data_IF_834379118665
#
_entry.id   IF_834379118665
#
_cell.length_a   1.000
_cell.length_b   1.000
_cell.length_c   1.000
_cell.angle_alpha   90.00
_cell.angle_beta   90.00
_cell.angle_gamma   90.00
#
_symmetry.space_group_name_H-M   'P 1'
#
loop_
_entity.id
_entity.type
_entity.pdbx_description
1 polymer ?
#
# COMPACT_ATOMS: atom_id res chain seq x y z
N UNK A 1 -8.21 -1.70 -0.32
CA UNK A 1 -6.76 -1.74 0.13
C UNK A 1 -7.23 -2.08 1.94
N UNK A 2 -6.55 -3.32 2.53
CA UNK A 2 -6.62 -2.96 4.27
C UNK A 2 -5.37 -3.16 4.75
N UNK A 3 -4.54 -2.66 5.21
CA UNK A 3 -3.39 -2.53 5.78
C UNK A 3 -3.08 -1.20 6.78
N UNK A 4 -1.96 -1.45 7.25
CA UNK A 4 -1.28 0.05 8.45
C UNK A 4 0.25 -0.22 7.55
N UNK A 5 0.25 1.26 7.85
CA UNK A 5 1.66 1.65 7.65
C UNK A 5 2.47 1.24 6.48
N UNK A 6 3.50 0.79 6.28
CA UNK A 6 4.37 0.20 5.05
C UNK A 6 3.45 -0.14 3.92
N UNK A 7 2.15 -0.88 4.30
CA UNK A 7 0.84 -1.59 4.03
C UNK A 7 -0.32 -0.92 3.40
N UNK A 8 0.10 0.58 3.29
CA UNK A 8 -0.64 1.39 3.37
C UNK A 8 -0.40 2.73 2.87
N UNK A 9 0.60 3.54 3.27
CA UNK A 9 1.10 4.68 3.23
C UNK A 9 2.06 4.82 1.67
N UNK A 10 2.69 3.98 1.35
CA UNK A 10 2.69 3.34 -0.31
C UNK A 10 1.84 3.42 -0.76
N UNK A 11 1.30 2.65 -1.10
CA UNK A 11 0.17 2.31 -1.76
C UNK A 11 -1.18 3.31 -2.16
N UNK A 12 -1.55 3.93 -1.22
CA UNK A 12 -2.48 5.34 -1.09
C UNK A 12 -1.45 6.75 -1.62
N UNK A 13 -0.35 6.60 -1.15
CA UNK A 13 0.45 7.81 -1.77
C UNK A 13 0.51 7.79 -3.38
N UNK A 14 1.00 6.72 -4.23
CA UNK A 14 1.17 6.03 -5.11
C UNK A 14 -0.02 6.05 -5.60
N UNK A 15 -1.15 6.06 -5.59
CA UNK A 15 -2.35 6.03 -6.32
C UNK A 15 -3.04 7.15 -6.52
N UNK A 16 -2.60 8.51 -5.48
CA UNK A 16 -3.05 9.35 -5.43
C UNK A 16 -1.61 10.26 -6.57
N UNK A 17 -0.77 10.01 -6.41
CA UNK A 17 0.15 10.55 -7.08
C UNK A 17 0.05 10.17 -8.66
N UNK A 18 -0.48 8.88 -8.96
CA UNK A 18 -0.69 8.48 -10.23
C UNK A 18 -1.85 8.30 -10.50
N UNK A 19 -2.77 9.42 -10.22
CA UNK A 19 -4.13 9.36 -10.43
C UNK A 19 -4.74 9.71 -12.03
N UNK A 20 -4.11 10.84 -12.51
CA UNK A 20 -3.81 10.83 -14.40
C UNK A 20 -3.74 9.44 -15.13
N UNK A 21 -2.84 8.78 -14.36
CA UNK A 21 -2.73 7.36 -15.37
C UNK A 21 -3.88 5.87 -14.95
N UNK A 22 -4.55 6.01 -13.95
CA UNK A 22 -5.78 5.25 -13.39
C UNK A 22 -6.93 5.25 -14.02
N UNK A 23 -7.38 3.87 -14.03
CA UNK A 23 -8.41 3.85 -14.82
C UNK A 23 -9.72 4.33 -13.59
N UNK A 24 -10.25 5.48 -14.23
CA UNK A 24 -11.27 5.93 -13.53
C UNK A 24 -12.40 4.65 -13.58
N UNK A 25 -12.56 4.21 -14.17
CA UNK A 25 -13.68 3.05 -13.28
C UNK A 25 -14.00 1.94 -11.93
N UNK A 26 -12.28 2.37 -11.82
CA UNK A 26 -11.89 1.48 -10.58
C UNK A 26 -11.60 2.34 -9.00
N UNK A 27 -12.88 2.52 -8.16
CA UNK A 27 -12.60 3.58 -6.75
C UNK A 27 -11.60 2.60 -6.18
N UNK A 28 -10.77 3.83 -6.01
CA UNK A 28 -9.35 3.02 -4.92
C UNK A 28 -9.80 3.65 -3.54
N UNK A 29 -10.32 2.02 -2.16
CA UNK A 29 -10.34 2.98 -1.28
C UNK A 29 -9.31 2.35 -0.16
N UNK A 30 -8.68 2.89 0.54
CA UNK A 30 -7.42 2.72 1.33
C UNK A 30 -8.01 2.60 3.55
N UNK A 31 -7.92 1.42 3.85
CA UNK A 31 -8.35 1.38 5.94
C UNK A 31 -7.34 1.06 6.09
N UNK A 32 -6.76 1.66 6.85
CA UNK A 32 -5.80 1.48 8.29
C UNK A 32 -6.04 1.22 9.61
N UNK A 33 -6.58 2.51 9.98
CA UNK A 33 -6.80 2.90 11.65
C UNK A 33 -7.88 1.83 12.22
N UNK A 34 -7.60 1.31 13.08
CA UNK A 34 -8.15 0.14 13.78
C UNK A 34 -9.62 0.59 14.39
N UNK A 35 -9.86 2.00 14.43
CA UNK A 35 -10.97 2.76 14.95
C UNK A 35 -11.86 2.25 13.61
N UNK A 36 -13.30 1.66 14.11
CA UNK A 36 -13.91 0.67 12.87
C UNK A 36 -14.56 1.91 11.96
N UNK A 37 -15.12 3.51 12.60
CA UNK A 37 -15.10 4.86 11.72
C UNK A 37 -14.31 4.64 10.48
N UNK A 38 -13.22 4.28 9.94
CA UNK A 38 -12.93 4.11 9.01
C UNK A 38 -13.11 3.05 7.32
N UNK A 39 -13.00 1.78 8.61
CA UNK A 39 -14.15 0.36 7.74
C UNK A 39 -15.73 0.72 7.16
N UNK A 40 -15.98 1.37 8.41
CA UNK A 40 -17.63 1.78 8.33
C UNK A 40 -17.91 2.89 7.60
N UNK A 41 -17.22 4.00 6.84
CA UNK A 41 -17.25 5.15 6.24
C UNK A 41 -17.08 3.93 4.90
N UNK A 42 -15.89 3.19 4.55
CA UNK A 42 -15.72 2.44 3.34
C UNK A 42 -16.64 1.78 2.87
N UNK A 43 -17.15 0.80 3.80
CA UNK A 43 -18.56 0.48 3.34
C UNK A 43 -19.82 1.13 2.90
N UNK A 44 -19.92 1.90 3.24
CA UNK A 44 -20.63 3.04 2.85
C UNK A 44 -20.77 3.12 1.49
N UNK A 45 -19.58 3.86 1.29
CA UNK A 45 -19.01 3.94 -0.22
C UNK A 45 -19.23 2.44 -1.13
N UNK A 46 -19.13 1.64 -1.20
CA UNK A 46 -19.06 0.87 -2.01
C UNK A 46 -20.13 0.17 -2.35
N UNK A 47 -19.88 -0.16 -3.51
CA UNK A 47 -21.19 -1.56 -3.84
C UNK A 47 -20.25 -3.22 -3.64
N UNK A 48 -21.07 -3.93 -2.65
CA UNK A 48 -20.19 -5.26 -1.86
C UNK A 48 -20.32 -6.28 -3.13
N UNK A 49 -21.33 -6.63 -3.89
CA UNK A 49 -21.05 -7.31 -5.08
C UNK A 49 -19.87 -6.96 -5.84
N UNK A 50 -19.13 -5.84 -6.12
CA UNK A 50 -18.49 -5.42 -7.20
C UNK A 50 -16.88 -4.53 -6.78
N UNK A 51 -16.87 -5.36 -5.21
CA UNK A 51 -15.70 -4.73 -4.60
C UNK A 51 -14.51 -6.19 -4.60
N UNK A 52 -13.57 -5.59 -4.74
CA UNK A 52 -12.63 -6.65 -3.89
C UNK A 52 -11.51 -6.05 -2.65
N UNK A 53 -11.25 -6.79 -2.03
CA UNK A 53 -10.90 -6.40 -0.79
C UNK A 53 -9.48 -7.63 -1.12
N UNK A 54 -8.41 -6.23 -0.48
CA UNK A 54 -7.21 -6.77 -0.71
C UNK A 54 -6.61 -6.68 0.90
N UNK A 55 -5.74 -8.32 1.52
CA UNK A 55 -5.45 -7.50 2.89
C UNK A 55 -3.76 -7.83 3.26
N UNK A 56 -3.33 -6.67 3.11
CA UNK A 56 -2.16 -6.15 2.91
C UNK A 56 -1.33 -6.60 4.38
N UNK A 57 -0.50 -7.78 5.22
CA UNK A 57 -0.17 -7.59 6.24
C UNK A 57 1.15 -8.64 5.66
N UNK A 58 2.69 -8.35 6.13
CA UNK A 58 3.41 -9.32 5.99
C UNK A 58 3.17 -10.58 6.70
N UNK A 59 3.34 -10.11 8.13
CA UNK A 59 2.81 -11.55 9.22
C UNK A 59 1.26 -11.90 9.15
N UNK A 60 0.67 -11.16 8.17
CA UNK A 60 -0.99 -11.66 8.67
C UNK A 60 -1.36 -11.99 10.00
N UNK A 61 -1.11 -11.08 10.99
CA UNK A 61 -1.35 -10.98 12.02
C UNK A 61 -1.82 -9.98 12.90
N UNK A 62 -0.97 -8.67 11.72
CA UNK A 62 -1.24 -7.19 12.55
C UNK A 62 -2.56 -7.03 12.92
N UNK A 63 -2.54 -6.52 14.39
CA UNK A 63 -3.79 -6.42 15.06
C UNK A 63 -5.03 -5.57 14.26
N UNK A 64 -4.04 -4.36 13.72
CA UNK A 64 -5.23 -3.30 13.26
C UNK A 64 -5.97 -3.98 11.65
N UNK A 65 -4.80 -4.75 11.24
CA UNK A 65 -5.20 -5.02 9.78
C UNK A 65 -6.40 -6.58 9.77
N UNK A 66 -5.43 -7.48 10.45
CA UNK A 66 -6.91 -8.70 10.51
C UNK A 66 -7.89 -8.05 11.61
N UNK A 67 -7.97 -6.99 12.44
CA UNK A 67 -9.77 -6.54 12.94
C UNK A 67 -10.27 -6.12 11.84
N UNK A 68 -9.90 -5.50 11.00
CA UNK A 68 -10.43 -4.73 10.12
C UNK A 68 -10.59 -5.76 8.85
N UNK A 69 -10.24 -6.65 8.23
CA UNK A 69 -10.01 -7.78 7.54
C UNK A 69 -11.39 -8.54 7.99
N UNK A 70 -11.39 -9.27 9.49
CA UNK A 70 -12.46 -10.23 9.89
C UNK A 70 -13.73 -9.34 9.72
N UNK A 71 -13.65 -7.66 10.31
CA UNK A 71 -14.84 -6.88 10.36
C UNK A 71 -15.14 -6.75 8.89
N UNK A 72 -14.56 -7.15 7.89
CA UNK A 72 -15.02 -6.70 6.32
C UNK A 72 -15.41 -7.74 5.58
N UNK A 73 -14.65 -8.83 6.37
CA UNK A 73 -15.37 -10.53 6.17
C UNK A 73 -16.45 -10.95 6.21
N UNK A 74 -17.00 -10.00 7.63
CA UNK A 74 -18.40 -10.58 8.73
C UNK A 74 -19.39 -9.71 7.74
N UNK A 75 -19.38 -8.17 7.51
CA UNK A 75 -20.29 -7.68 7.06
C UNK A 75 -20.86 -7.37 5.53
N UNK A 76 -19.30 -8.56 5.00
CA UNK A 76 -19.69 -8.61 3.72
C UNK A 76 -20.39 -10.05 3.53
N UNK A 77 -20.32 -10.67 4.00
CA UNK A 77 -21.04 -12.37 4.42
C UNK A 77 -22.55 -11.55 4.91
N UNK A 78 -22.76 -10.90 6.06
CA UNK A 78 -24.16 -10.55 6.49
C UNK A 78 -24.60 -10.14 5.02
N UNK A 79 -24.44 -9.31 4.57
CA UNK A 79 -24.85 -8.27 3.04
C UNK A 79 -25.24 -9.51 2.62
N UNK A 80 -24.36 -10.78 1.91
CA UNK A 80 -25.08 -11.46 1.07
C UNK A 80 -26.18 -12.49 1.69
N UNK A 81 -26.07 -12.31 2.84
CA UNK A 81 -27.20 -13.23 3.36
C UNK A 81 -28.43 -12.23 3.15
N UNK A 82 -28.01 -10.91 3.76
CA UNK A 82 -29.86 -9.84 3.78
C UNK A 82 -30.58 -9.86 2.54
N UNK A 83 -29.28 -10.25 1.33
CA UNK A 83 -29.45 -10.41 -0.39
C UNK A 83 -30.02 -11.75 -0.69
N UNK A 84 -29.74 -12.65 0.18
CA UNK A 84 -29.95 -13.69 -0.19
C UNK A 84 -29.30 -14.58 -1.57
N UNK A 85 -27.87 -14.00 -1.33
CA UNK A 85 -27.00 -14.56 -2.36
C UNK A 85 -26.04 -15.69 -1.12
N UNK A 86 -25.80 -16.67 -2.13
CA UNK A 86 -25.28 -18.16 -1.61
C UNK A 86 -24.10 -17.65 -1.09
N UNK A 87 -23.06 -17.57 0.18
CA UNK A 87 -21.98 -17.22 0.35
C UNK A 87 -20.82 -18.55 0.22
N UNK A 88 -21.14 -19.68 -0.47
CA UNK A 88 -19.93 -20.56 -0.92
C UNK A 88 -19.49 -20.24 -1.59
N UNK A 89 -18.02 -19.62 -1.83
CA UNK A 89 -16.86 -19.45 -2.57
C UNK A 89 -16.62 -18.15 -2.34
N UNK A 90 -17.35 -17.17 -2.03
CA UNK A 90 -17.47 -16.01 -1.85
C UNK A 90 -16.33 -15.03 -1.57
N UNK A 91 -15.92 -15.76 -0.12
CA UNK A 91 -14.60 -15.41 0.06
C UNK A 91 -13.57 -15.27 -0.64
N UNK A 92 -13.54 -16.42 -1.66
CA UNK A 92 -12.29 -16.52 -2.28
C UNK A 92 -12.59 -15.72 -4.08
N UNK A 93 -13.68 -15.08 -4.19
CA UNK A 93 -13.49 -14.24 -5.25
C UNK A 93 -13.70 -13.19 -4.72
N UNK A 94 -13.81 -12.39 -3.57
CA UNK A 94 -13.86 -10.96 -3.05
C UNK A 94 -12.27 -10.76 -2.38
N UNK A 95 -11.77 -11.80 -1.64
CA UNK A 95 -10.80 -11.25 -1.12
C UNK A 95 -9.47 -11.91 -1.55
N UNK A 96 -8.26 -11.35 -1.54
CA UNK A 96 -6.96 -11.21 -2.14
C UNK A 96 -5.83 -11.11 -0.91
N UNK A 97 -4.68 -11.60 -0.54
CA UNK A 97 -4.22 -11.31 0.27
C UNK A 97 -2.45 -11.01 -0.18
N UNK A 98 -1.63 -10.20 0.11
CA UNK A 98 -0.69 -9.75 0.10
C UNK A 98 0.10 -9.83 1.50
N UNK A 99 0.95 -11.48 1.89
CA UNK A 99 1.49 -11.58 2.65
C UNK A 99 2.93 -12.60 2.51
N UNK A 100 3.78 -13.03 3.35
CA UNK A 100 4.56 -13.89 3.82
C UNK A 100 4.06 -15.32 4.49
N UNK A 101 2.82 -15.07 4.83
CA UNK A 101 2.06 -16.60 5.82
C UNK A 101 1.36 -16.79 5.24
N UNK A 102 1.56 -18.16 4.55
CA UNK A 102 0.47 -18.89 3.61
C UNK A 102 -0.54 -19.71 4.43
N UNK A 103 0.00 -20.45 5.61
CA UNK A 103 -1.24 -21.16 6.83
C UNK A 103 -2.12 -19.54 7.52
N UNK A 104 -2.00 -18.63 7.51
CA UNK A 104 -2.61 -17.58 8.13
C UNK A 104 -3.74 -17.11 6.50
N UNK A 105 -3.35 -16.81 5.88
CA UNK A 105 -3.96 -16.60 4.83
C UNK A 105 -4.93 -17.52 4.46
N UNK A 106 -4.56 -19.01 4.36
CA UNK A 106 -5.67 -20.01 4.30
C UNK A 106 -6.88 -20.47 5.46
N UNK A 107 -5.95 -20.29 6.83
CA UNK A 107 -7.21 -19.87 7.73
C UNK A 107 -7.99 -18.61 7.64
N UNK A 108 -7.63 -17.62 7.02
CA UNK A 108 -8.72 -16.65 6.49
C UNK A 108 -10.06 -17.11 5.46
N UNK A 109 -9.37 -18.02 4.72
CA UNK A 109 -10.60 -18.37 3.65
C UNK A 109 -9.87 -18.00 2.34
N UNK A 110 -8.67 -17.63 2.20
CA UNK A 110 -8.21 -16.92 0.72
C UNK A 110 -7.75 -18.11 0.42
N UNK A 111 -7.83 -18.59 -1.33
CA UNK A 111 -7.28 -19.65 -1.98
C UNK A 111 -5.83 -19.21 -2.34
N UNK A 112 -4.96 -20.12 -1.64
CA UNK A 112 -3.66 -19.63 -1.77
C UNK A 112 -3.12 -19.53 -3.64
N UNK A 113 -3.81 -19.47 -4.54
CA UNK A 113 -3.42 -18.64 -6.05
C UNK A 113 -3.97 -17.51 -6.08
N UNK A 114 -4.40 -16.76 -4.81
CA UNK A 114 -4.79 -15.48 -4.39
C UNK A 114 -4.65 -15.14 -3.28
N UNK A 115 -3.19 -15.55 -2.99
CA UNK A 115 -2.19 -15.25 -2.35
C UNK A 115 -0.88 -14.54 -3.06
N UNK A 116 -0.59 -12.99 -3.29
CA UNK A 116 1.09 -12.59 -3.76
C UNK A 116 1.72 -12.49 -2.88
N UNK A 117 2.86 -13.01 -2.62
CA UNK A 117 4.04 -13.75 -2.35
C UNK A 117 5.27 -12.43 -2.05
N UNK A 118 5.53 -12.12 -0.86
CA UNK A 118 7.19 -11.44 -1.14
C UNK A 118 7.49 -11.76 0.19
N UNK A 119 8.73 -11.42 0.54
CA UNK A 119 10.01 -11.79 1.30
C UNK A 119 10.60 -10.65 2.60
N UNK A 120 10.96 -11.26 3.36
CA UNK A 120 11.41 -10.65 4.51
C UNK A 120 12.63 -9.47 4.95
N UNK A 121 13.20 -9.52 3.45
CA UNK A 121 14.24 -8.22 3.36
C UNK A 121 14.03 -6.78 2.94
N UNK A 122 12.04 -7.85 2.36
CA UNK A 122 11.64 -6.06 2.17
C UNK A 122 10.86 -5.70 2.96
N UNK A 123 11.29 -4.28 3.89
CA UNK A 123 11.17 -4.12 4.94
C UNK A 123 9.69 -3.10 4.31
N UNK A 124 8.89 -2.84 5.32
CA UNK A 124 7.01 -2.38 5.08
C UNK A 124 7.31 -0.89 4.56
N UNK A 125 8.52 0.02 5.00
CA UNK A 125 8.38 1.39 4.49
C UNK A 125 9.31 1.47 3.15
N UNK A 126 9.70 0.13 2.84
CA UNK A 126 10.49 0.19 1.24
C UNK A 126 9.35 -0.48 0.43
N UNK A 127 7.92 -1.46 0.97
CA UNK A 127 7.34 -2.78 0.01
C UNK A 127 6.93 -2.44 -0.67
N UNK A 128 6.23 -0.56 -1.16
CA UNK A 128 5.41 -0.09 -2.54
C UNK A 128 6.16 -1.31 -4.10
N UNK A 129 7.28 -1.70 -3.83
CA UNK A 129 7.48 -2.20 -5.10
C UNK A 129 7.52 -3.56 -4.98
N UNK A 130 6.72 -3.99 -4.08
CA UNK A 130 7.08 -5.78 -4.38
C UNK A 130 5.04 -6.04 -4.14
N UNK A 131 4.93 -6.79 -3.67
CA UNK A 131 3.36 -7.45 -3.81
C UNK A 131 2.78 -6.70 -3.18
N UNK A 132 3.07 -5.53 -2.41
CA UNK A 132 2.01 -4.95 -1.66
C UNK A 132 1.52 -3.46 -2.76
N UNK A 133 2.32 -2.96 -3.45
CA UNK A 133 1.96 -2.66 -4.82
C UNK A 133 0.73 -3.12 -5.55
N UNK A 134 0.32 -3.88 -5.27
CA UNK A 134 -0.86 -4.56 -6.46
C UNK A 134 -1.87 -3.69 -6.31
N UNK A 135 -2.32 -2.41 -5.67
CA UNK A 135 -3.80 -1.86 -5.83
C UNK A 135 -3.24 -0.65 -6.61
N UNK A 136 -1.76 -0.45 -6.49
CA UNK A 136 -1.65 0.99 -7.18
C UNK A 136 -1.13 -0.26 -9.12
N UNK A 137 -1.05 -1.36 -9.35
CA UNK A 137 -1.23 -1.75 -10.34
C UNK A 137 -2.19 -1.87 -10.97
N UNK A 138 -2.97 -2.61 -10.07
CA UNK A 138 -4.90 -2.28 -10.72
C UNK A 138 -5.36 -1.16 -11.28
N UNK A 139 -5.05 0.26 -10.00
CA UNK A 139 -5.40 1.22 -10.55
C UNK A 139 -4.83 1.87 -11.75
N UNK A 140 -3.00 1.79 -11.60
CA UNK A 140 -2.60 1.87 -13.15
C UNK A 140 -2.13 1.52 -14.34
N UNK A 141 -3.03 0.20 -14.05
CA UNK A 141 -1.94 -0.97 -15.00
C UNK A 141 -0.86 -1.46 -15.13
N UNK A 142 -0.69 -2.68 -15.53
CA UNK A 142 0.57 -3.58 -15.37
C UNK A 142 1.74 -2.65 -16.02
N UNK A 143 1.80 -1.87 -17.69
CA UNK A 143 2.30 -1.20 -17.78
C UNK A 143 3.05 0.21 -17.69
N UNK A 144 2.30 0.70 -16.89
CA UNK A 144 2.00 1.68 -16.29
C UNK A 144 3.37 1.30 -14.43
N UNK A 145 2.78 1.00 -14.00
CA UNK A 145 3.55 -0.05 -12.84
C UNK A 145 5.03 -0.71 -13.53
N UNK A 146 4.95 -1.25 -14.41
CA UNK A 146 6.98 -1.70 -14.94
C UNK A 146 7.19 -0.08 -14.84
N UNK A 147 6.68 1.04 -16.13
CA UNK A 147 7.44 2.39 -15.92
C UNK A 147 7.55 2.63 -14.43
N UNK A 148 6.92 2.59 -13.54
CA UNK A 148 7.17 3.18 -12.26
C UNK A 148 8.35 2.48 -11.32
N UNK A 149 8.43 0.97 -11.65
CA UNK A 149 9.50 -0.26 -11.17
C UNK A 149 10.80 0.70 -12.40
N UNK A 150 10.50 0.79 -13.76
CA UNK A 150 11.81 1.21 -14.14
C UNK A 150 12.37 2.56 -13.56
N UNK A 151 11.77 3.46 -12.98
CA UNK A 151 12.21 4.99 -12.69
C UNK A 151 12.74 4.59 -11.42
N UNK A 152 12.61 3.71 -10.40
CA UNK A 152 13.09 3.44 -9.64
C UNK A 152 14.80 2.71 -9.62
N UNK A 153 14.46 2.16 -10.88
CA UNK A 153 15.60 0.90 -11.30
C UNK A 153 17.46 1.68 -11.50
N UNK A 154 16.21 3.03 -12.57
CA UNK A 154 17.11 4.09 -12.96
C UNK A 154 17.67 4.51 -11.97
N UNK A 155 17.17 4.95 -11.13
CA UNK A 155 17.53 5.79 -9.52
C UNK A 155 18.61 5.01 -8.72
N UNK A 156 18.94 3.81 -8.60
CA UNK A 156 19.36 2.50 -8.13
C UNK A 156 20.76 2.84 -9.27
N UNK A 157 21.08 2.24 -10.01
CA UNK A 157 21.80 2.46 -11.05
C UNK A 157 22.84 3.56 -11.23
N UNK A 158 22.08 5.12 -10.83
CA UNK A 158 22.56 6.39 -10.63
C UNK A 158 23.26 6.19 -9.02
N UNK A 159 22.39 5.61 -8.73
CA UNK A 159 23.10 5.53 -6.71
C UNK A 159 24.47 4.98 -6.45
N UNK A 160 24.60 3.55 -7.23
CA UNK A 160 25.84 2.74 -6.87
C UNK A 160 26.34 3.37 -8.33
N UNK A 161 26.46 3.64 -9.04
CA UNK A 161 27.38 3.89 -10.35
C UNK A 161 28.23 5.10 -10.23
N UNK A 162 27.36 6.02 -9.96
CA UNK A 162 27.52 7.46 -10.01
C UNK A 162 29.18 7.89 -9.35
N UNK A 163 29.81 8.98 -9.45
CA UNK A 163 30.75 9.03 -8.57
C UNK A 163 30.28 10.06 -7.44
N UNK A 164 30.74 10.28 -6.23
CA UNK A 164 30.26 10.86 -4.91
C UNK A 164 29.67 12.15 -5.41
N UNK A 165 30.65 13.06 -5.86
CA UNK A 165 30.29 14.71 -5.98
C UNK A 165 29.45 14.58 -6.96
N UNK A 166 29.38 13.47 -8.03
CA UNK A 166 27.58 14.17 -9.14
C UNK A 166 26.34 12.94 -8.54
N UNK A 167 26.50 12.30 -7.56
CA UNK A 167 25.59 11.33 -7.33
C UNK A 167 24.12 11.88 -6.04
N UNK A 168 23.35 11.99 -6.66
CA UNK A 168 22.29 12.60 -6.45
C UNK A 168 21.97 12.62 -4.82
N UNK A 169 21.32 11.34 -4.50
CA UNK A 169 21.47 10.54 -3.09
C UNK A 169 22.35 11.20 -1.85
N UNK A 170 23.10 11.07 -2.33
CA UNK A 170 24.62 11.23 -1.73
C UNK A 170 24.10 12.54 -1.29
N UNK A 171 24.31 13.57 -2.60
CA UNK A 171 24.27 14.90 -1.88
C UNK A 171 23.38 15.52 -1.23
N UNK A 172 22.16 14.90 -1.68
CA UNK A 172 21.22 15.16 -0.59
C UNK A 172 20.64 14.89 0.64
N UNK A 173 22.09 14.20 1.40
CA UNK A 173 22.02 13.09 2.79
C UNK A 173 22.73 13.99 3.17
N UNK A 174 24.40 14.29 2.39
CA UNK A 174 25.18 15.10 2.92
C UNK A 174 24.64 16.40 3.17
N UNK A 175 23.90 17.09 2.49
CA UNK A 175 22.93 18.57 3.06
C UNK A 175 22.15 18.18 4.39
N UNK A 176 21.14 17.21 3.96
CA UNK A 176 20.74 17.26 5.31
C UNK A 176 21.55 16.60 6.27
N UNK A 177 22.97 16.34 6.33
CA UNK A 177 24.00 16.24 7.53
C UNK A 177 24.54 17.21 8.40
N UNK A 178 24.55 18.03 6.84
CA UNK A 178 25.11 19.56 7.16
C UNK A 178 23.95 20.04 8.20
N UNK A 179 22.86 20.59 7.66
CA UNK A 179 22.00 21.33 8.70
C UNK A 179 21.50 20.27 10.03
N UNK A 180 21.79 19.10 10.38
CA UNK A 180 21.18 18.24 10.84
C UNK A 180 21.98 18.29 12.33
N UNK A 181 23.30 17.95 12.09
CA UNK A 181 24.68 17.60 13.19
C UNK A 181 25.49 18.89 12.63
N UNK A 182 25.52 20.28 11.86
CA UNK A 182 26.16 21.31 12.46
C UNK A 182 25.56 22.27 12.80
N UNK A 183 24.40 22.75 12.26
CA UNK A 183 23.56 23.57 12.27
C UNK A 183 22.35 23.54 13.37
N UNK A 184 22.41 22.26 13.65
CA UNK A 184 21.21 21.51 14.78
C UNK A 184 19.89 21.58 14.47
N UNK A 185 19.35 21.82 12.98
CA UNK A 185 18.35 21.47 12.50
C UNK A 185 17.61 20.29 13.05
N UNK A 186 16.33 20.26 13.57
CA UNK A 186 15.68 19.14 14.12
C UNK A 186 14.77 18.84 13.36
N UNK A 187 14.41 19.33 12.11
CA UNK A 187 13.17 19.57 11.16
C UNK A 187 13.64 19.43 9.60
N UNK A 188 13.07 18.72 8.79
CA UNK A 188 12.86 18.48 7.36
C UNK A 188 11.65 18.96 6.99
N UNK A 189 11.86 20.10 6.31
CA UNK A 189 10.55 20.69 5.79
C UNK A 189 10.03 19.71 4.17
N UNK A 190 8.81 18.84 3.54
CA UNK A 190 8.87 18.07 2.23
C UNK A 190 7.83 19.24 2.03
N UNK A 191 7.91 19.84 0.88
CA UNK A 191 7.07 21.20 0.30
C UNK A 191 6.65 20.45 -1.51
N UNK A 192 5.65 19.53 -1.39
CA UNK A 192 5.84 19.14 -2.90
C UNK A 192 4.29 20.10 -3.71
N UNK A 193 4.87 20.91 -4.98
CA UNK A 193 4.40 21.70 -5.43
C UNK A 193 3.40 21.21 -6.25
N UNK A 194 2.90 20.26 -6.16
CA UNK A 194 1.69 19.42 -7.01
C UNK A 194 1.42 19.02 -5.89
N UNK A 195 -0.44 19.41 -6.67
CA UNK A 195 -1.19 18.29 -5.36
C UNK A 195 -1.86 16.97 -5.75
N UNK A 196 -1.60 16.16 -6.64
CA UNK A 196 -1.16 14.60 -6.63
C UNK A 196 -0.23 13.88 -5.55
N UNK A 197 0.72 15.01 -5.00
CA UNK A 197 1.85 14.44 -4.49
C UNK A 197 1.47 14.93 -2.82
N UNK A 198 0.34 15.27 -2.56
CA UNK A 198 0.30 15.73 -1.32
C UNK A 198 0.31 14.81 -0.03
N UNK A 199 0.37 13.22 -0.58
CA UNK A 199 0.56 12.21 0.50
C UNK A 199 1.96 12.14 0.84
N UNK A 200 2.64 12.65 0.10
CA UNK A 200 4.20 12.17 -0.20
C UNK A 200 4.49 13.10 1.00
N UNK A 201 4.73 13.47 1.75
CA UNK A 201 5.36 14.13 2.87
C UNK A 201 4.68 12.91 4.48
N UNK A 202 3.88 12.99 4.17
CA UNK A 202 3.38 11.57 5.42
C UNK A 202 3.95 10.19 4.65
N UNK A 203 4.43 9.57 3.75
CA UNK A 203 4.93 8.45 3.50
C UNK A 203 6.38 9.14 3.58
N UNK A 204 7.33 10.16 3.13
CA UNK A 204 7.97 9.93 3.98
C UNK A 204 8.50 10.16 4.94
N UNK A 205 7.46 11.03 6.05
CA UNK A 205 7.85 10.84 7.27
C UNK A 205 8.06 9.11 7.83
N UNK A 206 7.33 8.17 7.20
CA UNK A 206 7.53 6.57 7.78
C UNK A 206 8.71 6.14 6.89
N UNK A 207 9.26 6.80 5.83
CA UNK A 207 10.42 6.30 5.14
C UNK A 207 11.92 6.99 6.22
N UNK A 208 11.96 8.43 6.61
CA UNK A 208 12.53 8.87 7.20
C UNK A 208 12.89 8.55 8.43
N UNK A 209 11.71 8.16 9.60
CA UNK A 209 12.01 8.67 10.79
C UNK A 209 11.28 7.12 11.69
#
# INVERSE_FOLDING_TARGET
NIGIGGSDLGPMMACEALKPFSDRRISMHFVSNIDGTHLSEVLKLVDLESTLFIIASKTFTTQETITNALSARSEFLKFLSSRGIPEAGAVAKHFVALSTNAEKVKEFGIDEANMFQFWDWVGGRYSLWSAIGLSVMISIGYDNFVEFLTGAHIMDEHFINAPTENNLPIILALVGIWYNNFFGSETQAILPYDQYLWRLPAYLQQLDM
#
